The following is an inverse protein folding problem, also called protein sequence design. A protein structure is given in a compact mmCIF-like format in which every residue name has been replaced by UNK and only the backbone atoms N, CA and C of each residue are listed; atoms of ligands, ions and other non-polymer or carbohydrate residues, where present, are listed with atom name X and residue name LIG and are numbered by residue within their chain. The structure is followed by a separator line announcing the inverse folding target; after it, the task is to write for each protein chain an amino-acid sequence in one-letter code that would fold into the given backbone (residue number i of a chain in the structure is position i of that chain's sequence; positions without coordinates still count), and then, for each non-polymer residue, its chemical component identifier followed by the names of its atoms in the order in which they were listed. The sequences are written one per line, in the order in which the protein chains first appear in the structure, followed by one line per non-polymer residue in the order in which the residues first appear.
data_IF_768291959856
#
_entry.id   IF_768291959856
#
_cell.length_a   1.000
_cell.length_b   1.000
_cell.length_c   1.000
_cell.angle_alpha   90.00
_cell.angle_beta   90.00
_cell.angle_gamma   90.00
#
_symmetry.space_group_name_H-M   'P 1'
#
loop_
_entity.id
_entity.type
_entity.pdbx_description
1 polymer ?
#
# COMPACT_ATOMS: atom_id res chain seq x y z
N UNK A 1 11.04 -27.38 -31.56
CA UNK A 1 10.01 -26.50 -31.60
C UNK A 1 10.08 -26.14 -30.18
N UNK A 2 10.11 -24.64 -30.23
CA UNK A 2 10.08 -23.91 -28.71
C UNK A 2 8.40 -23.24 -28.54
N UNK A 3 7.74 -23.32 -27.24
CA UNK A 3 6.83 -22.97 -26.67
C UNK A 3 7.02 -21.79 -26.39
N UNK A 4 5.75 -20.89 -26.33
CA UNK A 4 5.78 -20.18 -25.87
C UNK A 4 4.31 -19.72 -24.74
N UNK A 5 4.25 -19.40 -23.91
CA UNK A 5 3.21 -19.18 -22.81
C UNK A 5 3.16 -17.41 -22.30
N UNK A 6 1.78 -17.37 -22.81
CA UNK A 6 1.38 -15.46 -22.50
C UNK A 6 0.37 -15.24 -21.93
N UNK A 7 -0.23 -14.72 -20.97
CA UNK A 7 -1.11 -14.19 -20.09
C UNK A 7 -0.28 -12.31 -20.02
N UNK A 8 -2.05 -12.09 -19.92
CA UNK A 8 -2.36 -10.63 -19.42
C UNK A 8 -2.94 -10.31 -18.19
N UNK A 9 -2.10 -9.68 -17.29
CA UNK A 9 -2.59 -9.35 -15.44
C UNK A 9 -2.58 -8.04 -15.69
N UNK A 10 -3.85 -7.39 -15.04
CA UNK A 10 -4.56 -6.08 -14.72
C UNK A 10 -3.92 -6.00 -12.84
N UNK A 11 -2.98 -5.42 -12.68
CA UNK A 11 -2.71 -4.71 -11.50
C UNK A 11 -2.59 -3.37 -11.33
N UNK A 12 -3.46 -3.68 -9.35
CA UNK A 12 -3.61 -1.93 -8.86
C UNK A 12 -2.94 -1.64 -7.61
N UNK A 13 -1.99 -1.35 -7.29
CA UNK A 13 -1.55 -0.68 -6.11
C UNK A 13 -2.41 0.01 -5.21
N UNK A 14 -2.15 -0.30 -4.14
CA UNK A 14 -2.78 0.15 -2.96
C UNK A 14 -2.84 1.48 -2.73
N UNK A 15 -3.76 2.34 -2.46
CA UNK A 15 -3.96 4.09 -2.69
C UNK A 15 -3.13 4.03 -1.14
N UNK A 16 -2.74 5.46 -0.96
CA UNK A 16 -2.08 5.57 0.11
C UNK A 16 -3.71 6.06 1.09
N UNK A 17 -3.38 6.69 2.45
CA UNK A 17 -4.32 6.34 3.27
C UNK A 17 -4.71 8.29 3.44
N UNK A 18 -5.62 8.84 3.42
CA UNK A 18 -5.48 9.99 3.72
C UNK A 18 -5.34 10.66 5.05
N UNK A 19 -4.66 11.89 5.31
CA UNK A 19 -4.17 12.63 6.26
C UNK A 19 -5.08 13.03 7.11
N UNK A 20 -5.38 13.60 8.52
CA UNK A 20 -6.75 13.48 9.03
C UNK A 20 -6.25 15.63 9.48
N UNK A 21 -7.64 16.08 8.96
CA UNK A 21 -7.90 17.70 10.12
C UNK A 21 -7.85 17.79 10.99
N UNK A 22 -7.10 17.88 12.63
CA UNK A 22 -7.93 18.20 13.45
C UNK A 22 -7.36 19.28 15.14
N UNK A 23 -8.06 19.57 15.20
CA UNK A 23 -7.21 20.67 16.31
C UNK A 23 -7.39 20.35 18.23
N UNK A 24 -6.60 20.16 18.62
CA UNK A 24 -6.14 19.78 19.86
C UNK A 24 -7.42 20.52 20.68
N UNK A 25 -8.22 19.69 21.68
CA UNK A 25 -9.17 20.06 22.41
C UNK A 25 -8.61 19.87 24.20
N UNK A 26 -8.35 20.51 24.80
CA UNK A 26 -8.58 20.70 26.39
C UNK A 26 -9.40 21.18 26.69
N UNK A 27 -9.65 21.22 27.94
CA UNK A 27 -10.49 21.34 28.93
C UNK A 27 -10.41 23.08 29.24
N UNK A 28 -9.27 23.69 29.31
CA UNK A 28 -9.12 25.15 29.35
C UNK A 28 -7.89 25.70 28.51
N UNK A 29 -8.24 24.99 27.68
CA UNK A 29 -7.48 26.01 26.34
C UNK A 29 -8.44 26.02 24.83
N UNK A 30 -8.74 27.46 25.43
CA UNK A 30 -10.01 27.95 24.01
C UNK A 30 -10.00 27.12 22.67
N UNK A 31 -8.46 27.15 22.36
CA UNK A 31 -8.08 27.45 20.82
C UNK A 31 -6.53 26.24 20.94
N UNK A 32 -6.45 25.05 21.05
CA UNK A 32 -5.60 24.19 20.76
C UNK A 32 -5.13 24.14 19.56
N UNK A 33 -3.37 23.54 19.12
CA UNK A 33 -3.22 23.95 17.60
C UNK A 33 -3.55 22.85 16.80
N UNK A 34 -3.65 22.54 15.75
CA UNK A 34 -4.00 21.53 14.83
C UNK A 34 -2.80 20.08 15.20
N UNK A 35 -3.61 19.09 15.46
CA UNK A 35 -2.93 18.13 15.39
C UNK A 35 -3.14 16.37 15.09
N UNK A 36 -3.78 17.35 13.73
CA UNK A 36 -3.94 16.11 12.59
C UNK A 36 -2.66 15.60 12.26
N UNK A 37 -2.57 13.96 11.74
CA UNK A 37 -1.46 13.53 11.05
C UNK A 37 -1.64 12.74 9.64
N UNK A 38 -0.62 12.79 9.54
CA UNK A 38 -0.69 12.49 7.95
C UNK A 38 -1.11 11.32 7.20
N UNK A 39 -1.01 10.96 6.05
CA UNK A 39 -1.72 9.83 5.29
C UNK A 39 -0.86 8.84 5.19
N UNK A 40 -1.02 7.63 5.14
CA UNK A 40 0.09 6.01 5.08
C UNK A 40 0.24 6.04 3.89
N UNK A 41 1.09 5.73 3.44
CA UNK A 41 1.45 5.22 2.13
C UNK A 41 0.75 4.48 1.42
N UNK A 42 0.78 4.50 0.26
CA UNK A 42 -0.19 3.16 -0.53
C UNK A 42 1.04 1.98 -0.72
N UNK A 43 0.29 0.87 -1.11
CA UNK A 43 0.65 -0.41 -1.42
C UNK A 43 1.72 -0.11 -2.79
N UNK A 44 2.61 -1.42 -2.20
CA UNK A 44 3.37 -2.01 -4.13
C UNK A 44 2.89 -2.67 -4.57
N UNK A 45 3.55 -2.76 -5.84
CA UNK A 45 3.27 -4.63 -6.65
C UNK A 45 4.64 -4.65 -6.99
N UNK A 46 5.46 -5.81 -6.47
CA UNK A 46 6.25 -6.77 -6.97
C UNK A 46 5.91 -7.93 -7.56
N UNK A 47 6.70 -8.18 -9.03
CA UNK A 47 6.83 -9.84 -9.43
C UNK A 47 8.11 -10.39 -8.88
N UNK A 48 8.08 -11.41 -7.81
CA UNK A 48 9.03 -11.94 -7.64
C UNK A 48 9.37 -13.23 -8.75
N UNK A 49 10.52 -13.47 -9.41
CA UNK A 49 10.32 -14.99 -10.09
C UNK A 49 11.21 -15.72 -9.07
N UNK A 50 10.70 -17.00 -9.33
CA UNK A 50 11.24 -18.35 -8.51
C UNK A 50 11.95 -19.20 -9.36
N UNK A 51 12.53 -20.10 -9.42
CA UNK A 51 13.00 -21.05 -10.10
C UNK A 51 12.18 -22.22 -9.55
N UNK A 52 11.41 -22.85 -10.77
CA UNK A 52 11.06 -23.94 -10.64
C UNK A 52 11.48 -24.98 -9.15
N UNK A 53 10.02 -25.54 -8.63
CA UNK A 53 10.35 -27.06 -7.65
C UNK A 53 10.61 -27.64 -8.40
N UNK A 54 11.27 -28.50 -8.47
CA UNK A 54 11.22 -29.91 -9.51
C UNK A 54 10.41 -30.29 -8.34
N UNK A 55 8.89 -31.15 -8.70
CA UNK A 55 7.82 -31.73 -8.15
C UNK A 55 9.07 -33.53 -8.18
N UNK A 56 9.45 -33.57 -7.24
CA UNK A 56 9.58 -35.32 -7.25
C UNK A 56 8.79 -35.64 -6.32
N UNK A 57 8.66 -36.77 -6.87
CA UNK A 57 7.74 -37.85 -6.64
C UNK A 57 8.33 -38.36 -5.16
#
# INVERSE_FOLDING_TARGET
MKFIDETMIMVKAGNGGNGCLSFRREKYIPFGGPDGGDGGKGGSILLKAKKGSEYTS
#
